data_IF_432907344786
#
_entry.id   IF_432907344786
#
_cell.length_a   1.000
_cell.length_b   1.000
_cell.length_c   1.000
_cell.angle_alpha   90.00
_cell.angle_beta   90.00
_cell.angle_gamma   90.00
#
_symmetry.space_group_name_H-M   'P 1'
#
loop_
_entity.id
_entity.type
_entity.pdbx_description
1 polymer ?
#
# COMPACT_ATOMS: atom_id res chain seq x y z
N UNK A 1 -9.95 0.10 15.80
CA UNK A 1 -8.37 -0.25 15.56
C UNK A 1 -7.56 0.07 16.47
N UNK A 2 -6.21 -0.42 16.13
CA UNK A 2 -5.04 -0.13 16.97
C UNK A 2 -3.89 0.08 16.20
N UNK A 3 -3.50 0.87 15.19
CA UNK A 3 -2.69 0.90 13.52
C UNK A 3 -1.24 1.56 14.03
N UNK A 4 -0.82 1.25 13.15
CA UNK A 4 0.47 1.44 12.35
C UNK A 4 0.66 1.67 11.24
N UNK A 5 1.59 2.91 10.69
CA UNK A 5 1.96 2.67 9.20
C UNK A 5 2.51 2.24 8.78
N UNK A 6 2.67 0.91 8.12
CA UNK A 6 3.50 0.13 7.63
C UNK A 6 4.54 0.53 7.16
N UNK A 7 4.31 1.02 5.76
CA UNK A 7 5.18 1.45 4.86
C UNK A 7 5.72 3.09 5.18
N UNK A 8 5.01 4.14 6.26
CA UNK A 8 5.78 5.17 6.93
C UNK A 8 7.06 5.19 6.91
N UNK A 9 7.51 5.91 6.72
CA UNK A 9 9.27 6.89 6.55
C UNK A 9 9.91 6.92 8.01
N UNK A 10 8.59 7.05 8.89
CA UNK A 10 8.60 8.37 9.94
C UNK A 10 8.05 6.50 11.30
N UNK A 11 9.65 6.88 12.06
CA UNK A 11 9.33 5.58 13.19
C UNK A 11 8.20 6.27 14.04
N UNK A 12 8.02 7.42 14.09
CA UNK A 12 6.70 8.07 14.75
C UNK A 12 5.40 7.30 14.60
N UNK A 13 4.96 7.34 13.19
CA UNK A 13 3.87 6.59 12.68
C UNK A 13 3.55 5.03 12.64
N UNK A 14 5.33 4.70 12.72
CA UNK A 14 5.45 2.75 12.79
C UNK A 14 5.09 2.62 14.92
N UNK A 15 5.48 3.29 15.47
CA UNK A 15 5.55 2.51 17.09
C UNK A 15 5.67 4.15 17.95
N UNK A 16 6.23 4.99 17.36
CA UNK A 16 5.86 6.32 18.73
C UNK A 16 4.76 6.68 19.10
N UNK A 17 3.85 6.94 18.50
CA UNK A 17 2.45 7.41 18.39
C UNK A 17 1.62 6.35 19.36
N UNK A 18 1.67 5.12 18.74
CA UNK A 18 1.42 3.88 19.33
C UNK A 18 1.93 3.65 20.86
N UNK A 19 2.84 3.49 21.39
CA UNK A 19 3.65 3.93 22.44
C UNK A 19 3.13 4.75 22.99
N UNK A 20 2.68 5.98 22.80
CA UNK A 20 2.18 7.31 23.48
C UNK A 20 1.03 7.23 23.65
N UNK A 21 -0.17 6.24 23.16
CA UNK A 21 -1.39 5.99 23.14
C UNK A 21 -1.94 4.63 23.92
N UNK A 22 -0.94 3.65 24.03
CA UNK A 22 -1.09 2.71 24.78
C UNK A 22 -1.86 2.57 25.84
N UNK A 23 -1.08 3.07 27.16
CA UNK A 23 -2.04 3.58 28.38
C UNK A 23 -3.34 4.20 28.33
N UNK A 24 -3.45 5.37 27.16
CA UNK A 24 -4.96 5.75 27.84
C UNK A 24 -5.82 4.92 26.96
N UNK A 25 -5.62 3.88 25.60
CA UNK A 25 -6.24 2.89 25.49
C UNK A 25 -6.92 1.77 26.03
N UNK A 26 -5.39 1.18 27.13
CA UNK A 26 -5.56 0.60 28.46
C UNK A 26 -6.32 0.90 29.36
N UNK A 27 -6.48 2.38 29.55
CA UNK A 27 -7.25 3.21 30.79
C UNK A 27 -8.48 3.22 30.58
N UNK A 28 -8.59 3.34 29.42
CA UNK A 28 -10.46 3.33 28.85
C UNK A 28 -11.21 1.78 28.47
N UNK A 29 -10.54 0.87 28.61
CA UNK A 29 -10.70 -0.46 28.82
C UNK A 29 -11.37 -0.91 26.95
N UNK A 30 -10.65 -0.26 26.36
CA UNK A 30 -10.78 -0.41 24.77
C UNK A 30 -10.45 -1.81 24.12
N UNK A 31 -10.86 -2.89 23.38
CA UNK A 31 -10.19 -3.72 22.92
C UNK A 31 -9.59 -2.98 21.77
N UNK A 32 -7.93 -3.67 22.07
CA UNK A 32 -6.86 -3.08 20.71
C UNK A 32 -6.70 -4.01 19.82
N UNK A 33 -7.51 -3.80 18.62
CA UNK A 33 -7.45 -4.78 17.26
C UNK A 33 -6.11 -4.20 16.60
N UNK A 34 -4.70 -5.13 16.95
CA UNK A 34 -3.30 -4.81 15.81
C UNK A 34 -3.85 -4.71 14.32
N UNK A 35 -3.55 -3.49 13.80
CA UNK A 35 -4.18 -3.42 12.69
C UNK A 35 -2.61 -3.05 11.68
N UNK A 36 -2.25 -3.79 11.02
CA UNK A 36 -0.72 -3.12 9.71
C UNK A 36 -1.56 -1.87 8.52
N UNK A 37 -1.40 -0.41 8.66
CA UNK A 37 -2.21 0.08 7.80
C UNK A 37 -0.80 0.45 6.64
N UNK A 38 -1.85 0.41 5.49
CA UNK A 38 -0.77 0.58 4.56
C UNK A 38 -1.13 1.32 3.29
N UNK A 39 0.04 2.39 3.13
CA UNK A 39 -0.78 3.83 2.18
C UNK A 39 -0.32 3.16 0.49
N UNK A 40 -1.25 3.50 -0.15
CA UNK A 40 -1.42 3.04 -1.86
C UNK A 40 -1.20 4.45 -2.67
N UNK A 41 -0.58 4.76 -3.33
CA UNK A 41 -0.59 5.76 -4.25
C UNK A 41 -2.54 5.88 -4.61
N UNK A 42 -2.86 7.27 -4.71
CA UNK A 42 -2.17 8.74 -4.56
C UNK A 42 -2.02 9.00 -3.15
N UNK A 43 -2.52 7.87 -2.17
CA UNK A 43 -2.17 8.28 -0.50
C UNK A 43 -2.81 10.13 -0.12
N UNK A 44 -3.10 10.48 -0.79
CA UNK A 44 -4.01 11.70 -0.31
C UNK A 44 -3.17 12.65 0.80
N UNK A 45 -4.05 12.92 1.70
CA UNK A 45 -3.49 13.83 2.84
C UNK A 45 -2.68 12.84 4.07
N UNK A 46 -3.51 11.66 4.60
CA UNK A 46 -2.62 10.38 4.93
C UNK A 46 -1.31 9.76 4.33
N UNK A 47 -1.30 9.83 3.37
CA UNK A 47 0.17 9.76 2.50
C UNK A 47 0.90 10.86 3.09
N UNK A 48 0.70 11.57 2.41
CA UNK A 48 1.36 13.72 3.13
C UNK A 48 1.57 13.64 4.51
N UNK A 49 0.66 13.29 5.26
CA UNK A 49 1.25 13.56 7.18
C UNK A 49 1.89 12.16 7.72
N UNK A 50 1.86 11.12 7.08
CA UNK A 50 2.09 10.27 7.36
C UNK A 50 3.41 9.80 6.73
N UNK A 51 3.97 10.63 6.14
CA UNK A 51 5.54 10.42 5.39
C UNK A 51 5.60 9.07 5.02
N UNK A 52 4.28 8.79 3.92
CA UNK A 52 4.60 7.18 3.76
C UNK A 52 5.27 7.16 2.23
N UNK A 53 6.30 6.14 2.50
CA UNK A 53 6.32 5.41 1.48
C UNK A 53 5.44 4.69 0.07
N UNK A 54 4.72 5.61 -0.75
CA UNK A 54 3.53 5.01 -1.00
C UNK A 54 3.97 3.95 -2.13
N UNK A 55 3.02 2.69 -2.04
CA UNK A 55 2.94 1.91 -2.95
C UNK A 55 2.46 2.13 -4.20
N UNK A 56 2.86 1.86 -5.01
CA UNK A 56 2.37 2.33 -6.61
C UNK A 56 1.52 1.60 -7.05
N UNK A 57 0.46 1.67 -7.63
CA UNK A 57 -0.82 1.06 -8.04
C UNK A 57 -0.47 -0.23 -8.68
N UNK A 58 0.77 -0.63 -9.80
CA UNK A 58 1.00 -1.64 -10.27
C UNK A 58 1.75 -2.22 -9.74
N UNK A 59 2.03 -1.52 -8.54
CA UNK A 59 3.11 -2.80 -7.96
C UNK A 59 2.61 -3.83 -6.62
N UNK A 60 1.30 -4.95 -7.25
CA UNK A 60 1.17 -5.70 -6.18
C UNK A 60 1.67 -6.80 -5.60
N UNK A 61 3.00 -7.24 -6.43
CA UNK A 61 4.10 -7.77 -5.66
C UNK A 61 4.73 -6.82 -3.85
N UNK A 62 4.42 -5.66 -4.19
CA UNK A 62 4.90 -4.92 -2.82
C UNK A 62 3.94 -4.82 -2.10
N UNK A 63 2.24 -4.83 -2.34
CA UNK A 63 1.87 -4.10 -1.85
C UNK A 63 1.47 -5.84 -1.10
N UNK A 64 1.58 -7.11 -1.45
CA UNK A 64 1.64 -8.38 -0.89
C UNK A 64 2.73 -8.64 -0.05
N UNK A 65 4.17 -8.10 -0.26
CA UNK A 65 5.18 -8.32 0.77
C UNK A 65 4.94 -7.11 1.81
N UNK A 66 4.38 -6.26 1.39
CA UNK A 66 4.21 -5.30 2.43
C UNK A 66 3.11 -5.52 3.83
N UNK A 67 2.17 -6.21 3.35
CA UNK A 67 0.95 -6.90 4.11
C UNK A 67 1.46 -8.38 4.88
N UNK A 68 2.13 -9.18 4.06
CA UNK A 68 2.52 -10.15 4.66
C UNK A 68 3.74 -9.95 5.96
N UNK A 69 4.85 -8.86 5.43
CA UNK A 69 5.11 -8.49 6.92
C UNK A 69 4.17 -7.79 7.90
N UNK A 70 3.04 -7.24 7.72
CA UNK A 70 2.30 -6.52 8.45
C UNK A 70 1.87 -8.02 9.36
N UNK A 71 1.28 -9.24 8.47
CA UNK A 71 0.98 -10.24 9.32
C UNK A 71 2.22 -10.93 10.09
N UNK A 72 3.55 -10.94 9.31
CA UNK A 72 4.36 -11.57 10.34
C UNK A 72 4.39 -10.85 11.65
N UNK A 73 4.15 -9.29 11.22
CA UNK A 73 4.10 -8.51 12.96
C UNK A 73 3.52 -8.34 13.49
N UNK A 74 2.42 -9.63 13.67
CA UNK A 74 1.51 -9.94 14.66
C UNK A 74 -0.69 -8.69 14.67
N UNK A 75 0.29 -8.18 12.96
CA UNK A 75 -0.99 -7.71 12.45
C UNK A 75 -2.28 -8.68 12.71
N UNK A 76 -3.68 -8.45 13.45
CA UNK A 76 -4.43 -9.28 13.44
C UNK A 76 -5.72 -9.07 11.82
N UNK A 77 -5.44 -7.74 11.44
CA UNK A 77 -6.29 -6.73 10.43
C UNK A 77 -4.80 -6.37 9.47
N UNK A 78 -5.17 -6.57 8.20
CA UNK A 78 -4.22 -5.96 7.57
C UNK A 78 -5.53 -4.92 6.87
N UNK A 79 -5.16 -3.44 6.57
CA UNK A 79 -5.84 -2.42 6.03
C UNK A 79 -4.84 -1.15 4.68
N UNK A 80 -5.34 -1.96 3.83
CA UNK A 80 -4.51 -0.88 2.67
C UNK A 80 -5.34 0.24 2.17
N UNK A 81 -4.89 1.13 1.75
CA UNK A 81 -5.67 2.29 1.83
C UNK A 81 -5.42 3.53 0.49
N UNK A 82 -6.05 3.96 -0.17
CA UNK A 82 -5.44 4.70 -1.52
C UNK A 82 -5.29 6.16 -1.10
N UNK A 83 -6.03 6.58 0.41
CA UNK A 83 -6.17 8.31 0.63
C UNK A 83 -7.64 8.39 0.19
N UNK A 84 -8.39 9.20 1.78
CA UNK A 84 -9.58 9.47 1.16
C UNK A 84 -9.86 10.56 -0.13
N UNK A 85 -10.57 10.87 -0.82
CA UNK A 85 -11.20 11.45 -2.08
C UNK A 85 -9.95 10.98 -2.75
N UNK A 86 -9.48 9.83 -2.84
CA UNK A 86 -8.50 9.06 -4.03
C UNK A 86 -9.58 8.87 -5.46
N UNK A 87 -9.29 9.67 -7.02
CA UNK A 87 -10.23 9.64 -8.20
C UNK A 87 -10.64 7.99 -7.90
N UNK A 88 -9.98 7.14 -7.54
CA UNK A 88 -10.58 5.74 -8.04
C UNK A 88 -10.15 4.45 -6.95
N UNK A 89 -10.46 3.68 -6.63
CA UNK A 89 -10.03 2.49 -5.93
C UNK A 89 -8.85 2.03 -6.36
N UNK A 90 -7.74 1.07 -5.55
CA UNK A 90 -6.82 0.77 -6.13
C UNK A 90 -7.11 -0.16 -6.94
N UNK A 91 -6.31 -1.10 -8.28
CA UNK A 91 -6.70 -1.82 -9.22
C UNK A 91 -7.16 -3.67 -8.75
N UNK A 92 -7.88 -3.98 -9.16
CA UNK A 92 -8.37 -5.23 -8.66
C UNK A 92 -7.62 -6.21 -8.35
N UNK A 93 -5.88 -6.36 -9.72
CA UNK A 93 -4.82 -7.30 -9.46
C UNK A 93 -3.96 -7.05 -8.60
N UNK A 94 -4.16 -5.48 -7.66
CA UNK A 94 -3.53 -5.16 -6.45
C UNK A 94 -3.87 -5.67 -5.47
N UNK A 95 -5.56 -5.82 -5.11
CA UNK A 95 -6.12 -6.41 -4.44
C UNK A 95 -6.58 -8.13 -3.81
N UNK A 96 -6.08 -8.54 -5.20
CA UNK A 96 -6.02 -9.92 -5.02
C UNK A 96 -4.43 -10.42 -4.60
N UNK A 97 -3.73 -9.61 -5.32
CA UNK A 97 -1.67 -9.93 -5.00
C UNK A 97 -1.93 -9.97 -3.43
N UNK A 98 -2.43 -8.98 -2.87
CA UNK A 98 -2.54 -8.90 -1.04
C UNK A 98 -2.88 -10.02 -0.49
N UNK A 99 -4.26 -10.35 -0.79
CA UNK A 99 -5.37 -11.40 -0.66
C UNK A 99 -4.40 -12.70 -0.51
N UNK A 100 -3.86 -12.70 -1.59
CA UNK A 100 -3.34 -13.95 -2.07
C UNK A 100 -2.02 -14.62 -0.93
N UNK A 101 -1.56 -13.60 -0.85
CA UNK A 101 -0.55 -13.81 0.24
C UNK A 101 -0.17 -13.92 1.87
N UNK A 102 -1.87 -13.20 2.35
CA UNK A 102 -2.11 -12.89 3.92
C UNK A 102 -3.30 -14.12 4.26
N UNK A 103 -3.45 -14.20 5.49
CA UNK A 103 -4.18 -15.20 5.91
C UNK A 103 -5.25 -14.46 6.86
N UNK A 104 -4.41 -13.21 7.50
CA UNK A 104 -5.76 -12.44 8.58
C UNK A 104 -6.63 -11.88 7.12
N UNK A 105 -8.06 -11.06 7.80
CA UNK A 105 -8.53 -10.54 7.50
C UNK A 105 -8.46 -8.84 6.81
N UNK A 106 -8.94 -8.65 5.73
CA UNK A 106 -8.05 -8.24 4.67
C UNK A 106 -9.31 -6.51 4.40
N UNK A 107 -9.02 -5.46 4.55
CA UNK A 107 -9.47 -4.82 4.29
C UNK A 107 -9.22 -3.19 3.63
N UNK A 108 -10.02 -2.74 2.91
CA UNK A 108 -9.47 -1.94 1.67
C UNK A 108 -9.89 -0.21 1.37
N UNK A 109 -9.13 0.37 1.61
CA UNK A 109 -9.69 2.21 1.94
C UNK A 109 -9.55 2.83 0.75
N UNK A 110 -9.99 4.00 0.44
CA UNK A 110 -10.15 4.82 -0.21
C UNK A 110 -10.80 4.85 -2.00
N UNK A 111 -11.55 5.79 -2.29
CA UNK A 111 -11.65 5.98 -3.72
C UNK A 111 -12.55 4.88 -4.17
N UNK A 112 -13.64 4.46 -3.11
CA UNK A 112 -14.88 3.79 -3.55
C UNK A 112 -16.17 4.34 -3.25
N UNK A 113 -16.43 4.76 -4.76
CA UNK A 113 -17.89 5.52 -4.38
C UNK A 113 -19.39 4.84 -5.35
N UNK A 114 -18.91 3.69 -5.19
CA UNK A 114 -20.12 3.45 -6.20
C UNK A 114 -19.96 1.55 -5.91
N UNK A 115 -21.78 1.18 -6.21
CA UNK A 115 -22.14 -0.22 -5.29
C UNK A 115 -21.30 -1.40 -6.28
N UNK A 116 -21.02 -0.75 -7.70
CA UNK A 116 -19.85 -1.60 -8.87
C UNK A 116 -18.56 -1.78 -8.16
N UNK A 117 -17.92 -0.79 -8.00
CA UNK A 117 -16.58 -0.32 -7.22
C UNK A 117 -16.62 -1.27 -5.80
N UNK A 118 -17.75 -0.84 -5.07
CA UNK A 118 -17.80 -1.36 -3.64
C UNK A 118 -17.42 -3.54 -4.59
N UNK A 119 -18.45 -3.99 -5.00
CA UNK A 119 -18.55 -5.14 -5.29
C UNK A 119 -17.26 -5.73 -6.01
N UNK A 120 -16.61 -4.96 -6.97
CA UNK A 120 -15.24 -5.10 -7.81
C UNK A 120 -14.25 -5.16 -6.59
N UNK A 121 -14.09 -4.52 -5.68
CA UNK A 121 -13.05 -4.97 -4.37
C UNK A 121 -13.13 -6.03 -3.76
N UNK A 122 -14.49 -6.07 -3.19
CA UNK A 122 -14.90 -7.64 -2.36
C UNK A 122 -14.43 -8.95 -3.77
N UNK A 123 -15.18 -8.56 -4.40
CA UNK A 123 -14.82 -9.79 -5.41
C UNK A 123 -13.30 -9.67 -5.86
N UNK A 124 -12.13 -9.20 -5.46
CA UNK A 124 -11.20 -9.05 -5.84
C UNK A 124 -9.73 -9.50 -4.29
N UNK A 125 -10.81 -9.74 -3.04
CA UNK A 125 -10.38 -10.67 -2.04
C UNK A 125 -10.70 -9.48 -0.86
N UNK A 126 -10.81 -8.14 -1.08
CA UNK A 126 -11.00 -7.95 0.59
C UNK A 126 -12.03 -8.35 1.00
N UNK A 127 -11.86 -8.86 2.32
CA UNK A 127 -13.22 -9.22 2.96
C UNK A 127 -13.85 -7.60 3.91
N UNK A 128 -13.70 -6.64 3.74
CA UNK A 128 -14.21 -5.64 3.35
C UNK A 128 -13.57 -4.34 3.02
N UNK A 129 -14.90 -2.92 3.19
CA UNK A 129 -14.32 -1.98 2.49
C UNK A 129 -14.66 -0.50 3.41
N UNK A 130 -13.75 0.21 3.51
CA UNK A 130 -13.94 1.51 4.15
C UNK A 130 -14.38 2.69 3.15
N UNK A 131 -15.19 3.22 2.83
CA UNK A 131 -16.30 4.25 2.75
C UNK A 131 -16.53 5.39 3.99
N UNK A 132 -16.09 6.43 3.57
CA UNK A 132 -16.57 7.73 3.73
C UNK A 132 -16.64 8.77 2.55
N UNK A 133 -15.83 9.59 2.09
CA UNK A 133 -16.45 10.49 1.14
C UNK A 133 -17.54 10.09 0.16
N UNK A 134 -18.05 8.94 -0.19
CA UNK A 134 -18.81 8.39 -1.30
C UNK A 134 -20.42 9.19 0.11
N UNK A 135 -20.18 8.81 1.43
CA UNK A 135 -21.34 9.05 1.91
C UNK A 135 -21.89 10.29 2.28
N UNK A 136 -20.33 11.71 2.85
CA UNK A 136 -19.99 12.76 3.27
C UNK A 136 -20.72 13.79 2.34
N UNK A 137 -20.45 13.46 0.93
CA UNK A 137 -21.11 14.08 -0.70
C UNK A 137 -22.48 14.24 -0.53
N UNK A 138 -23.51 13.42 0.49
CA UNK A 138 -24.86 13.42 0.90
C UNK A 138 -25.30 14.08 2.20
N UNK A 139 -24.40 13.96 3.06
CA UNK A 139 -24.68 14.35 4.04
C UNK A 139 -26.02 15.46 4.48
N UNK A 140 -26.32 16.08 3.24
CA UNK A 140 -27.40 17.27 3.26
C UNK A 140 -29.08 16.65 2.63
N UNK A 141 -28.58 14.90 2.36
CA UNK A 141 -30.03 14.66 1.97
C UNK A 141 -30.12 13.19 2.05
N UNK A 142 -30.80 13.11 3.33
CA UNK A 142 -30.76 11.74 4.44
C UNK A 142 -30.95 10.54 3.65
N UNK A 143 -32.32 10.74 2.59
CA UNK A 143 -32.42 9.69 1.69
C UNK A 143 -31.82 9.03 0.95
N UNK A 144 -30.99 9.89 0.48
CA UNK A 144 -29.78 9.72 -0.72
C UNK A 144 -29.05 8.46 -0.42
N UNK A 145 -28.80 9.43 0.77
CA UNK A 145 -27.32 8.65 2.00
C UNK A 145 -28.03 7.44 1.76
N UNK A 146 -29.08 7.33 2.67
CA UNK A 146 -29.77 5.60 2.91
C UNK A 146 -29.82 5.25 1.86
N UNK A 147 -30.62 5.47 0.81
CA UNK A 147 -30.46 4.66 -0.59
C UNK A 147 -29.24 4.09 -1.31
N UNK A 148 -28.53 5.22 -0.97
CA UNK A 148 -26.76 4.52 -1.48
C UNK A 148 -25.78 3.78 0.07
N UNK A 149 -26.17 3.51 0.98
CA UNK A 149 -25.80 2.95 1.59
C UNK A 149 -26.67 1.53 1.42
N UNK A 150 -28.02 1.31 1.18
CA UNK A 150 -28.60 0.31 0.97
C UNK A 150 -27.97 -0.66 -0.09
N UNK A 151 -27.53 0.49 -1.46
CA UNK A 151 -27.12 -0.13 -2.80
C UNK A 151 -25.76 -0.72 -2.29
N UNK A 152 -24.58 -0.18 -1.74
CA UNK A 152 -23.50 -0.34 -1.57
C UNK A 152 -23.32 -1.82 -0.47
N UNK A 153 -24.37 -1.83 0.42
CA UNK A 153 -23.85 -3.35 1.13
C UNK A 153 -24.56 -4.24 0.69
N UNK A 154 -25.99 -4.36 -0.22
CA UNK A 154 -26.42 -5.35 -1.12
C UNK A 154 -25.23 -5.81 -1.76
N UNK A 155 -24.75 -4.67 -2.80
CA UNK A 155 -23.65 -5.12 -3.44
C UNK A 155 -22.26 -5.82 -2.83
N UNK A 156 -22.21 -5.76 -1.40
CA UNK A 156 -21.05 -6.18 -0.62
C UNK A 156 -21.77 -7.55 -0.28
N UNK A 157 -22.58 -7.68 -0.18
CA UNK A 157 -23.40 -8.84 0.75
C UNK A 157 -23.40 -9.71 -0.42
N UNK A 158 -23.74 -9.47 -1.18
CA UNK A 158 -23.93 -10.57 -2.53
C UNK A 158 -22.72 -11.39 -3.25
N UNK A 159 -22.11 -10.41 -3.40
CA UNK A 159 -20.03 -10.70 -4.23
C UNK A 159 -20.15 -11.60 -2.82
N UNK A 160 -19.83 -10.94 -1.71
CA UNK A 160 -19.59 -11.94 -0.44
C UNK A 160 -19.63 -13.35 -0.01
N UNK A 161 -21.15 -13.38 -0.16
CA UNK A 161 -21.84 -14.61 -0.40
C UNK A 161 -21.37 -15.95 -0.98
N UNK A 162 -21.34 -15.00 -2.77
CA UNK A 162 -20.49 -16.44 -3.09
C UNK A 162 -19.08 -16.38 -3.50
N UNK A 163 -18.68 -15.41 -2.55
CA UNK A 163 -16.82 -15.76 -2.12
C UNK A 163 -17.36 -16.96 -0.99
N UNK A 164 -17.79 -17.06 0.09
CA UNK A 164 -17.92 -17.90 1.20
C UNK A 164 -18.09 -19.17 0.69
N UNK A 165 -19.36 -19.40 -0.13
CA UNK A 165 -19.85 -20.40 -0.93
C UNK A 165 -18.82 -21.08 -1.67
N UNK A 166 -17.83 -20.29 -2.14
CA UNK A 166 -16.44 -21.45 -2.87
C UNK A 166 -15.54 -21.49 -1.92
N UNK A 167 -15.54 -22.72 -2.06
CA UNK A 167 -14.16 -23.22 -0.76
C UNK A 167 -12.44 -22.45 -1.54
N UNK A 168 -12.13 -22.49 -0.37
CA UNK A 168 -10.57 -22.14 -0.72
C UNK A 168 -10.38 -23.33 -1.14
N UNK A 169 -10.42 -22.94 -2.36
CA UNK A 169 -9.25 -23.96 -3.59
C UNK A 169 -8.20 -23.71 -3.03
N UNK A 170 -7.53 -24.67 -2.47
CA UNK A 170 -5.96 -24.47 -2.18
C UNK A 170 -4.98 -24.27 -3.52
N UNK A 171 -5.19 -23.23 -3.46
CA UNK A 171 -4.07 -22.55 -5.00
C UNK A 171 -2.80 -22.51 -4.66
N UNK A 172 -1.91 -24.00 -5.06
CA UNK A 172 -0.96 -24.16 -4.85
C UNK A 172 -0.58 -22.69 -6.30
N UNK A 173 -0.85 -21.34 -5.74
CA UNK A 173 -0.07 -20.23 -6.71
C UNK A 173 1.02 -20.55 -6.29
N UNK A 174 1.45 -20.89 -5.53
CA UNK A 174 3.54 -21.03 -5.97
C UNK A 174 3.83 -21.28 -6.81
N UNK A 175 3.20 -21.98 -7.90
CA UNK A 175 3.81 -22.43 -9.22
C UNK A 175 3.71 -21.16 -10.40
N UNK A 176 3.00 -19.58 -10.04
CA UNK A 176 2.54 -18.99 -11.07
C UNK A 176 3.77 -17.63 -10.61
N UNK A 177 3.99 -16.98 -9.18
CA UNK A 177 5.01 -16.10 -9.33
C UNK A 177 6.47 -16.94 -8.61
N UNK A 178 6.71 -17.55 -9.33
CA UNK A 178 8.27 -17.83 -9.35
C UNK A 178 8.60 -16.83 -7.74
N UNK A 179 8.89 -17.19 -6.96
CA UNK A 179 9.64 -17.04 -5.70
C UNK A 179 11.34 -16.00 -6.19
N UNK A 180 11.54 -16.37 -7.80
CA UNK A 180 12.48 -15.87 -8.26
C UNK A 180 12.21 -14.67 -8.71
N UNK A 181 10.91 -13.95 -8.80
CA UNK A 181 10.81 -12.41 -8.91
C UNK A 181 10.97 -11.93 -7.48
N UNK A 182 10.99 -12.45 -6.40
CA UNK A 182 11.28 -12.10 -4.90
C UNK A 182 12.59 -11.96 -4.51
N UNK A 183 13.54 -12.79 -4.77
CA UNK A 183 14.47 -13.19 -5.05
C UNK A 183 15.39 -12.05 -6.25
N UNK A 184 14.91 -11.59 -7.13
CA UNK A 184 15.20 -10.61 -8.05
C UNK A 184 15.38 -9.08 -7.69
N UNK A 185 14.14 -8.85 -6.52
CA UNK A 185 14.51 -7.60 -5.72
C UNK A 185 16.14 -7.28 -4.93
N UNK A 186 16.83 -8.05 -5.24
CA UNK A 186 17.92 -8.48 -4.19
C UNK A 186 19.15 -7.90 -5.09
N UNK A 187 18.58 -8.35 -6.78
CA UNK A 187 19.58 -8.28 -7.62
C UNK A 187 19.37 -6.92 -8.39
N UNK A 188 18.27 -6.32 -8.43
CA UNK A 188 18.01 -4.94 -8.73
C UNK A 188 18.32 -3.41 -8.13
N UNK A 189 18.05 -4.47 -6.49
CA UNK A 189 18.71 -3.47 -5.73
C UNK A 189 20.20 -2.93 -5.91
N UNK A 190 21.39 -4.02 -6.21
CA UNK A 190 22.36 -4.17 -6.63
C UNK A 190 22.50 -3.46 -7.92
N UNK A 191 21.69 -3.72 -8.97
CA UNK A 191 22.16 -3.29 -10.15
C UNK A 191 22.16 -1.73 -10.08
N UNK A 192 20.96 -1.43 -9.04
CA UNK A 192 20.56 0.40 -9.41
C UNK A 192 22.00 0.99 -8.69
N UNK A 193 22.34 0.36 -7.41
CA UNK A 193 23.57 0.90 -7.33
C UNK A 193 24.80 0.48 -7.67
N UNK A 194 25.05 -0.29 -8.51
CA UNK A 194 26.62 -0.62 -9.35
C UNK A 194 25.79 0.76 -10.74
N UNK A 195 24.79 0.63 -11.13
CA UNK A 195 25.06 1.72 -12.15
C UNK A 195 24.79 3.18 -11.53
N UNK A 196 24.62 3.45 -10.85
CA UNK A 196 25.19 4.74 -9.94
C UNK A 196 26.47 4.59 -9.62
N UNK A 197 27.47 3.94 -9.15
CA UNK A 197 28.33 3.69 -8.99
C UNK A 197 29.44 3.90 -10.33
N UNK A 198 29.02 3.19 -11.73
CA UNK A 198 29.08 2.79 -12.80
C UNK A 198 29.63 4.65 -13.51
N UNK A 199 28.43 5.48 -13.23
CA UNK A 199 27.88 6.65 -13.58
C UNK A 199 29.20 7.94 -13.03
N UNK A 200 29.21 7.87 -11.66
CA UNK A 200 30.12 8.84 -11.00
C UNK A 200 31.28 7.91 -11.55
N UNK A 201 31.65 6.90 -11.59
CA UNK A 201 33.32 7.00 -12.31
C UNK A 201 33.65 7.45 -13.48
N UNK A 202 32.83 7.26 -14.17
CA UNK A 202 32.03 8.05 -15.79
C UNK A 202 31.89 9.55 -15.50
N UNK A 203 32.05 9.92 -14.67
CA UNK A 203 31.94 11.61 -14.62
C UNK A 203 33.20 11.78 -13.32
N UNK A 204 33.50 11.30 -12.98
CA UNK A 204 35.08 11.37 -12.64
C UNK A 204 35.91 11.68 -13.81
N UNK A 205 36.12 10.59 -14.17
CA UNK A 205 37.33 10.28 -15.68
C UNK A 205 37.01 11.35 -16.53
N UNK A 206 35.74 12.12 -16.95
CA UNK A 206 35.62 13.11 -17.74
C UNK A 206 35.87 14.09 -17.10
N UNK A 207 35.91 14.23 -15.83
CA UNK A 207 36.46 15.48 -15.02
C UNK A 207 38.00 15.99 -14.92
N UNK A 208 38.59 14.48 -15.20
CA UNK A 208 40.43 14.49 -15.27
C UNK A 208 40.44 14.93 -16.48
N UNK A 209 39.90 14.21 -17.99
CA UNK A 209 40.40 14.36 -18.68
C UNK A 209 40.08 15.76 -19.29
N UNK A 210 39.23 16.57 -18.45
CA UNK A 210 38.70 18.20 -19.29
C UNK A 210 40.20 19.10 -18.28
N UNK A 211 40.17 18.51 -17.01
CA UNK A 211 41.32 19.27 -16.35
C UNK A 211 42.69 18.47 -17.31
N UNK A 212 42.75 17.87 -17.70
CA UNK A 212 44.01 17.67 -18.22
C UNK A 212 44.44 18.42 -19.51
N UNK A 213 43.52 18.14 -20.40
CA UNK A 213 43.02 19.11 -21.50
C UNK A 213 43.37 21.10 -20.79
N UNK A 214 42.83 21.25 -20.20
CA UNK A 214 43.30 22.59 -19.56
C UNK A 214 43.99 23.06 -19.29
N UNK A 215 44.77 21.75 -18.59
CA UNK A 215 46.33 21.97 -18.58
C UNK A 215 47.61 21.85 -19.57
N UNK A 216 47.19 20.93 -20.09
CA UNK A 216 47.87 21.26 -21.73
C UNK A 216 47.99 22.55 -22.53
N UNK A 217 46.71 22.75 -22.41
CA UNK A 217 46.47 24.21 -23.31
C UNK A 217 46.87 25.29 -22.65
N UNK A 218 47.25 25.30 -21.40
CA UNK A 218 47.75 26.55 -20.39
C UNK A 218 49.37 25.87 -20.66
N UNK A 219 50.02 25.50 -20.59
CA UNK A 219 51.40 24.84 -21.30
C UNK A 219 51.47 25.14 -22.71
N UNK A 220 50.83 25.26 -23.42
CA UNK A 220 51.14 25.10 -24.63
C UNK A 220 51.17 27.02 -25.51
N UNK A 221 50.50 27.87 -24.57
CA UNK A 221 50.63 29.34 -24.20
C UNK A 221 51.70 29.93 -23.48
N UNK A 222 52.80 29.37 -22.98
CA UNK A 222 54.24 29.67 -22.73
C UNK A 222 55.19 29.43 -23.40
#
# INVERSE_FOLDING_TARGET
YFMYVLNSREVYWLSTVQIQGAPVVKRMGLEPIPTAYIVLEPGRAVGWISNANLIPRDRGDLAAATALAGEYMGARIVLTDSGSGAPEPAPPQLIAAVKSFINVPYFYGGGCRTPEQAATIIKAGADGIQVGTAFEMLENDPKKLEEKIKAMVHAVKEVGRERVKKPKTSHSFFSGIKIDRFLNLHKWSKQKEAKKFEVKKKEEEKKKEEKGKSLATFLKKK
#
